data_IF_989888495594
#
_entry.id   IF_989888495594
#
_cell.length_a   1.000
_cell.length_b   1.000
_cell.length_c   1.000
_cell.angle_alpha   90.00
_cell.angle_beta   90.00
_cell.angle_gamma   90.00
#
_symmetry.space_group_name_H-M   'P 1'
#
loop_
_entity.id
_entity.type
_entity.pdbx_description
1 polymer ?
#
# COMPACT_ATOMS: atom_id res chain seq x y z
N UNK A 1 19.10 -32.65 0.11
CA UNK A 1 17.83 -32.01 -0.64
C UNK A 1 16.68 -32.26 -0.39
N UNK A 2 16.43 -33.88 -0.15
CA UNK A 2 14.88 -34.28 -0.10
C UNK A 2 14.53 -34.00 1.32
N UNK A 3 15.13 -33.85 2.65
CA UNK A 3 14.53 -33.82 3.92
C UNK A 3 13.98 -32.23 3.59
N UNK A 4 14.66 -31.47 3.40
CA UNK A 4 14.71 -30.02 3.04
C UNK A 4 13.06 -29.59 2.56
N UNK A 5 13.15 -30.48 1.42
CA UNK A 5 11.67 -30.40 0.54
C UNK A 5 10.72 -31.04 1.38
N UNK A 6 11.00 -31.84 2.06
CA UNK A 6 9.74 -32.31 3.19
C UNK A 6 9.65 -31.28 4.20
N UNK A 7 10.32 -31.48 5.06
CA UNK A 7 10.79 -30.02 6.16
C UNK A 7 9.32 -28.95 5.25
N UNK A 8 9.87 -28.18 4.20
CA UNK A 8 8.93 -26.81 3.45
C UNK A 8 7.35 -27.00 3.17
N UNK A 9 7.17 -28.55 3.02
CA UNK A 9 5.83 -29.15 2.65
C UNK A 9 4.96 -28.88 3.79
N UNK A 10 5.43 -30.01 4.89
CA UNK A 10 5.17 -30.40 6.32
C UNK A 10 4.57 -28.94 7.28
N UNK A 11 5.40 -28.46 7.15
CA UNK A 11 5.50 -26.41 7.78
C UNK A 11 4.66 -25.45 6.85
N UNK A 12 3.85 -26.04 6.10
CA UNK A 12 3.36 -24.73 4.87
C UNK A 12 3.83 -23.84 4.35
N UNK A 13 5.22 -23.59 4.70
CA UNK A 13 6.47 -22.63 4.05
C UNK A 13 5.62 -22.47 2.79
N UNK A 14 5.88 -22.94 2.13
CA UNK A 14 6.08 -22.54 0.84
C UNK A 14 3.85 -21.57 0.79
N UNK A 15 2.97 -21.73 1.56
CA UNK A 15 1.73 -20.67 1.20
C UNK A 15 2.55 -19.41 1.81
N UNK A 16 3.16 -19.51 2.60
CA UNK A 16 3.58 -17.74 3.79
C UNK A 16 4.83 -17.47 2.53
N UNK A 17 6.00 -18.12 1.72
CA UNK A 17 6.55 -17.46 0.93
C UNK A 17 6.35 -16.82 0.18
N UNK A 18 4.96 -17.44 -0.68
CA UNK A 18 4.01 -16.91 -2.07
C UNK A 18 2.94 -16.10 -1.55
N UNK A 19 2.58 -16.23 -0.46
CA UNK A 19 1.89 -15.03 -0.15
C UNK A 19 2.35 -13.63 0.75
N UNK A 20 4.19 -13.93 1.04
CA UNK A 20 5.08 -12.62 1.22
C UNK A 20 5.47 -11.89 -0.37
N UNK A 21 5.87 -12.86 -1.00
CA UNK A 21 6.42 -12.38 -2.52
C UNK A 21 5.32 -11.49 -3.25
N UNK A 22 4.10 -11.93 -2.88
CA UNK A 22 2.70 -11.29 -3.99
C UNK A 22 2.61 -10.21 -3.34
N UNK A 23 2.41 -10.03 -1.88
CA UNK A 23 2.19 -9.30 -1.01
C UNK A 23 3.24 -8.03 -1.30
N UNK A 24 4.32 -7.93 -1.38
CA UNK A 24 5.60 -7.19 -1.83
C UNK A 24 5.32 -6.60 -2.99
N UNK A 25 4.84 -7.60 -4.09
CA UNK A 25 4.61 -7.02 -5.64
C UNK A 25 3.34 -5.88 -5.41
N UNK A 26 2.45 -6.84 -4.49
CA UNK A 26 0.97 -5.48 -5.00
C UNK A 26 1.65 -4.55 -4.25
N UNK A 27 1.62 -4.35 -2.81
CA UNK A 27 2.26 -3.15 -2.48
C UNK A 27 2.89 -2.12 -3.22
N UNK A 28 4.06 -2.33 -3.86
CA UNK A 28 4.88 -1.78 -5.01
C UNK A 28 3.65 -1.52 -5.99
N UNK A 29 3.12 -2.11 -6.81
CA UNK A 29 2.02 -1.20 -7.47
C UNK A 29 1.13 -0.40 -6.84
N UNK A 30 0.23 -0.93 -6.24
CA UNK A 30 -0.66 0.35 -5.49
C UNK A 30 0.82 1.57 -4.96
N UNK A 31 1.72 1.62 -4.15
CA UNK A 31 2.74 2.82 -3.99
C UNK A 31 2.20 3.37 -4.93
N UNK A 32 3.08 2.65 -6.46
CA UNK A 32 3.51 3.53 -7.32
C UNK A 32 2.17 4.46 -7.64
N UNK A 33 0.97 3.46 -7.87
CA UNK A 33 -0.72 4.27 -8.71
C UNK A 33 -0.82 5.14 -7.37
N UNK A 34 -0.58 5.19 -5.71
CA UNK A 34 -0.89 6.27 -5.12
C UNK A 34 -0.07 7.84 -5.74
N UNK A 35 1.76 7.21 -5.76
CA UNK A 35 2.42 8.18 -6.15
C UNK A 35 2.04 9.23 -7.49
N UNK A 36 1.76 8.31 -8.08
CA UNK A 36 1.98 8.51 -9.97
C UNK A 36 0.60 8.81 -10.11
N UNK A 37 -0.18 8.65 -9.90
CA UNK A 37 -2.17 8.93 -10.16
C UNK A 37 -2.39 10.25 -9.07
N UNK A 38 -2.39 9.34 -7.61
CA UNK A 38 -3.47 10.12 -6.76
C UNK A 38 -2.56 11.26 -6.20
N UNK A 39 -1.21 11.34 -5.63
CA UNK A 39 -0.71 12.32 -5.29
C UNK A 39 -0.79 13.76 -6.41
N UNK A 40 -0.42 13.29 -7.70
CA UNK A 40 -0.92 14.44 -8.50
C UNK A 40 -2.61 15.25 -8.52
N UNK A 41 -3.06 14.60 -8.20
CA UNK A 41 -4.70 14.72 -8.29
C UNK A 41 -4.93 15.56 -7.16
N UNK A 42 -4.55 15.11 -6.05
CA UNK A 42 -4.39 15.77 -4.80
C UNK A 42 -3.82 17.23 -4.79
N UNK A 43 -2.87 16.99 -5.28
CA UNK A 43 -1.93 18.15 -5.56
C UNK A 43 -2.40 19.53 -6.18
N UNK A 44 -3.58 18.73 -7.74
CA UNK A 44 -3.91 19.84 -8.63
C UNK A 44 -5.66 20.08 -7.30
N UNK A 45 -6.09 19.68 -6.75
CA UNK A 45 -7.44 19.75 -5.63
C UNK A 45 -7.02 20.57 -4.60
N UNK A 46 -5.59 20.00 -3.73
CA UNK A 46 -6.00 20.70 -2.44
C UNK A 46 -4.86 21.68 -2.52
N UNK A 47 -4.54 22.55 -4.14
CA UNK A 47 -4.00 23.42 -4.61
C UNK A 47 -2.08 23.46 -3.77
N UNK A 48 -1.21 23.00 -4.67
CA UNK A 48 0.27 22.66 -4.58
C UNK A 48 -0.33 21.85 -3.41
N UNK A 49 -0.14 20.60 -3.42
CA UNK A 49 0.90 19.29 -2.21
C UNK A 49 2.38 19.92 -1.73
N UNK A 50 2.50 21.58 -2.42
CA UNK A 50 3.46 22.36 -1.78
C UNK A 50 3.17 22.69 -0.45
N UNK A 51 1.93 22.78 -0.61
CA UNK A 51 1.45 23.42 0.59
C UNK A 51 1.70 22.83 2.09
N UNK A 52 1.77 21.65 1.98
CA UNK A 52 2.27 20.71 3.55
C UNK A 52 3.61 20.93 3.58
N UNK A 53 4.16 20.59 2.06
CA UNK A 53 5.60 21.22 1.92
C UNK A 53 6.71 22.62 2.28
N UNK A 54 5.04 23.66 2.49
CA UNK A 54 5.50 25.12 2.58
C UNK A 54 4.63 25.38 3.93
N UNK A 55 4.12 24.51 4.56
CA UNK A 55 3.78 24.18 5.74
C UNK A 55 5.47 24.53 6.42
N UNK A 56 6.71 24.91 5.92
CA UNK A 56 7.39 25.47 6.53
C UNK A 56 7.58 26.51 7.90
N UNK A 57 7.09 25.72 8.64
CA UNK A 57 7.52 26.97 10.11
C UNK A 57 9.15 26.93 10.35
N UNK A 58 10.16 27.06 9.80
CA UNK A 58 11.15 27.36 9.67
C UNK A 58 11.92 25.79 9.68
N UNK A 59 13.24 26.20 10.61
CA UNK A 59 13.98 24.52 9.84
C UNK A 59 13.85 22.92 11.00
N UNK A 60 12.89 22.99 11.44
CA UNK A 60 12.35 21.64 11.84
C UNK A 60 10.85 21.19 11.31
N UNK A 61 11.38 20.00 10.37
CA UNK A 61 10.47 19.60 9.30
C UNK A 61 9.37 18.43 9.65
N UNK A 62 8.65 18.82 11.07
CA UNK A 62 8.10 18.15 11.36
C UNK A 62 6.58 18.01 10.27
N UNK A 63 7.10 18.41 9.23
CA UNK A 63 5.95 18.25 8.01
C UNK A 63 6.26 16.88 7.28
N UNK A 64 7.43 16.18 7.00
CA UNK A 64 8.38 14.80 6.93
C UNK A 64 7.03 13.55 7.66
N UNK A 65 6.80 13.18 8.91
CA UNK A 65 6.54 12.80 9.28
C UNK A 65 5.18 12.76 9.25
N UNK A 66 4.34 13.93 9.00
CA UNK A 66 2.73 14.23 9.31
C UNK A 66 2.49 13.76 7.70
N UNK A 67 3.52 14.19 6.53
CA UNK A 67 3.04 14.30 5.51
C UNK A 67 3.32 12.89 4.74
N UNK A 68 4.19 11.57 5.46
CA UNK A 68 4.29 10.26 5.00
C UNK A 68 3.01 9.54 6.72
N UNK A 69 2.52 9.85 7.53
CA UNK A 69 1.44 9.91 7.80
C UNK A 69 0.29 10.22 6.91
N UNK A 70 0.03 10.85 6.04
CA UNK A 70 -1.39 11.20 5.26
C UNK A 70 -0.60 10.03 3.80
N UNK A 71 0.24 10.20 3.34
CA UNK A 71 0.31 8.85 2.38
C UNK A 71 0.22 7.57 2.93
N UNK A 72 0.30 7.44 4.23
CA UNK A 72 -0.79 6.30 4.64
C UNK A 72 -1.67 5.98 4.94
N UNK A 73 -2.58 6.84 5.13
CA UNK A 73 -3.67 6.78 5.08
C UNK A 73 -4.50 7.04 3.71
N UNK A 74 -3.70 7.71 2.65
CA UNK A 74 -4.44 7.88 1.41
C UNK A 74 -4.11 6.22 0.67
N UNK A 75 -2.90 5.33 0.92
CA UNK A 75 -2.43 4.57 0.59
C UNK A 75 -3.54 3.48 1.52
N UNK A 76 -3.90 3.28 2.35
CA UNK A 76 -5.05 3.01 3.22
C UNK A 76 -6.21 2.89 2.39
N UNK A 77 -6.40 3.97 1.98
CA UNK A 77 -8.05 4.33 1.61
C UNK A 77 -8.05 3.82 0.40
N UNK A 78 -7.05 4.27 -1.00
CA UNK A 78 -6.81 3.74 -1.86
C UNK A 78 -7.03 2.04 -2.20
N UNK A 79 -6.80 1.00 -1.31
CA UNK A 79 -6.57 -0.33 -0.60
C UNK A 79 -7.78 -0.72 -0.68
N UNK A 80 -8.33 -0.21 0.00
CA UNK A 80 -10.13 -0.15 0.70
C UNK A 80 -10.67 -0.05 -0.41
N UNK A 81 -10.63 1.08 -1.64
CA UNK A 81 -11.59 1.32 -2.47
C UNK A 81 -11.16 0.52 -3.47
N UNK A 82 -10.17 0.01 -4.00
CA UNK A 82 -9.64 -1.00 -5.04
C UNK A 82 -10.41 -2.38 -4.16
N UNK A 83 -9.99 -3.01 -3.42
CA UNK A 83 -10.42 -4.38 -2.88
C UNK A 83 -11.99 -3.93 -2.67
N UNK A 84 -12.80 -3.21 -2.07
CA UNK A 84 -14.12 -3.31 -2.92
C UNK A 84 -15.04 -3.22 -3.84
N UNK A 85 -14.01 -2.14 -4.82
CA UNK A 85 -14.27 -2.05 -5.72
C UNK A 85 -14.30 -3.21 -6.83
N UNK A 86 -14.00 -3.93 -6.36
CA UNK A 86 -13.30 -5.25 -7.01
C UNK A 86 -14.66 -6.09 -6.84
N UNK A 87 -15.67 -6.06 -5.92
CA UNK A 87 -16.72 -6.72 -5.13
C UNK A 87 -16.04 -8.10 -4.47
N UNK A 88 -14.81 -8.60 -4.74
CA UNK A 88 -14.07 -9.95 -3.73
C UNK A 88 -14.99 -10.37 -2.89
N UNK A 89 -15.81 -9.31 -1.72
CA UNK A 89 -16.59 -9.69 -1.00
C UNK A 89 -18.01 -10.48 -1.87
N UNK A 90 -17.94 -10.45 -2.61
CA UNK A 90 -19.54 -11.16 -3.02
C UNK A 90 -18.44 -12.63 -3.67
N UNK A 91 -17.25 -13.12 -3.81
CA UNK A 91 -16.91 -14.42 -4.36
C UNK A 91 -16.86 -15.21 -2.87
N UNK A 92 -17.06 -14.77 -1.65
CA UNK A 92 -16.92 -15.57 -0.84
C UNK A 92 -18.30 -16.00 -0.22
N UNK A 93 -19.26 -15.06 -0.87
CA UNK A 93 -20.76 -15.64 -1.07
C UNK A 93 -20.94 -17.19 -1.46
N UNK A 94 -20.29 -18.51 -0.96
CA UNK A 94 -20.60 -20.02 -0.65
C UNK A 94 -22.02 -19.88 -1.06
N UNK A 95 -22.05 -20.48 -2.49
CA UNK A 95 -23.54 -21.09 -2.36
C UNK A 95 -23.79 -22.41 -1.92
#
# INVERSE_FOLDING_TARGET
>A
MKGFVAFIREQGVIGLAIGFVMGGAISKVVSSFVQDIVQPILGYILGSAKGLNSLAVGPITYGQFITAFVDFLIIAAVVYFIFRGLRLDKLDVKK
#
